data_IF_261710783830
#
_entry.id   IF_261710783830
#
_cell.length_a   1.000
_cell.length_b   1.000
_cell.length_c   1.000
_cell.angle_alpha   90.00
_cell.angle_beta   90.00
_cell.angle_gamma   90.00
#
_symmetry.space_group_name_H-M   'P 1'
#
loop_
_entity.id
_entity.type
_entity.pdbx_description
1 polymer ?
#
# COMPACT_ATOMS: atom_id res chain seq x y z
N UNK A 1 -6.39 41.63 12.75
CA UNK A 1 -6.52 40.59 12.68
C UNK A 1 -5.01 39.79 12.02
N UNK A 2 -4.67 38.83 12.97
CA UNK A 2 -3.64 38.11 12.43
C UNK A 2 -3.75 36.93 12.31
N UNK A 3 -3.47 36.03 11.24
CA UNK A 3 -3.61 34.93 10.02
C UNK A 3 -2.63 33.67 11.25
N UNK A 4 -4.04 32.49 11.63
CA UNK A 4 -3.12 31.00 11.32
C UNK A 4 -3.52 30.38 10.08
N UNK A 5 -3.00 30.15 9.41
CA UNK A 5 -2.59 29.31 8.31
C UNK A 5 -2.00 27.79 8.82
N UNK A 6 -3.19 26.87 8.94
CA UNK A 6 -3.07 25.95 9.55
C UNK A 6 -2.88 24.91 8.60
N UNK A 7 -1.39 24.47 8.07
CA UNK A 7 -1.13 23.79 6.81
C UNK A 7 -0.92 21.89 7.94
N UNK A 8 -2.08 21.68 6.81
CA UNK A 8 -2.23 19.90 7.04
C UNK A 8 -1.96 20.07 6.13
N UNK A 9 -0.79 18.95 5.95
CA UNK A 9 -0.18 17.60 5.33
C UNK A 9 -1.02 16.73 5.00
N UNK A 10 -1.62 16.57 3.97
CA UNK A 10 -2.59 15.34 4.07
C UNK A 10 -1.94 14.03 4.47
N UNK A 11 -2.37 13.01 5.72
CA UNK A 11 -1.37 12.06 5.92
C UNK A 11 -1.65 11.27 4.77
N UNK A 12 -0.62 10.36 4.34
CA UNK A 12 -0.68 8.91 3.06
C UNK A 12 -2.18 8.34 4.09
N UNK A 13 -3.28 7.84 3.20
CA UNK A 13 -3.95 6.82 4.09
C UNK A 13 -3.00 5.83 3.41
N UNK A 14 -3.52 4.01 4.60
CA UNK A 14 -2.96 3.45 4.55
C UNK A 14 -3.69 2.63 3.84
N UNK A 15 -3.18 1.76 2.41
CA UNK A 15 -4.13 0.91 2.09
C UNK A 15 -3.90 -0.83 2.42
N UNK A 16 -5.08 -0.93 3.15
CA UNK A 16 -5.03 -2.16 3.95
C UNK A 16 -5.09 -3.39 2.88
N UNK A 17 -4.17 -4.16 3.08
CA UNK A 17 -3.98 -5.32 1.82
C UNK A 17 -5.64 -5.84 1.22
N UNK A 18 -5.94 -5.57 0.57
CA UNK A 18 -7.24 -5.86 -0.27
C UNK A 18 -7.06 -6.88 -1.45
N UNK A 19 -7.47 -8.25 -0.28
CA UNK A 19 -7.21 -9.25 -1.44
C UNK A 19 -8.70 -9.22 -1.97
N UNK A 20 -9.00 -8.62 -3.15
CA UNK A 20 -10.39 -8.92 -4.02
C UNK A 20 -10.56 -10.14 -3.87
N UNK A 21 -11.03 -10.70 -3.01
CA UNK A 21 -11.73 -12.25 -2.95
C UNK A 21 -13.53 -11.74 -2.81
N UNK A 22 -13.96 -12.15 -4.36
CA UNK A 22 -15.70 -12.12 -4.09
C UNK A 22 -16.60 -12.90 -2.91
N UNK A 23 -17.29 -12.08 -2.19
CA UNK A 23 -18.03 -12.86 -1.28
C UNK A 23 -19.25 -11.82 -0.65
N UNK A 24 -20.42 -12.31 -0.83
CA UNK A 24 -21.93 -11.53 -0.72
C UNK A 24 -22.17 -11.75 0.44
N UNK A 25 -23.25 -10.30 1.18
CA UNK A 25 -24.43 -10.76 2.16
C UNK A 25 -24.21 -9.88 3.48
N UNK A 26 -25.16 -9.03 3.38
CA UNK A 26 -25.67 -8.30 4.86
C UNK A 26 -26.13 -8.88 5.87
N UNK A 27 -26.23 -8.83 7.02
CA UNK A 27 -26.66 -7.42 7.56
C UNK A 27 -26.84 -7.46 9.36
N UNK A 28 -26.64 -6.65 10.48
CA UNK A 28 -27.66 -6.48 11.40
C UNK A 28 -27.59 -5.15 11.95
N UNK A 29 -28.88 -4.56 12.50
CA UNK A 29 -29.14 -3.52 12.96
C UNK A 29 -30.19 -3.75 14.06
N UNK A 30 -29.76 -3.47 15.43
CA UNK A 30 -30.45 -3.80 16.76
C UNK A 30 -30.31 -3.49 17.57
N UNK A 31 -31.03 -2.34 18.22
CA UNK A 31 -31.48 -2.02 19.72
C UNK A 31 -31.74 -0.70 19.94
N UNK A 32 -33.10 -0.17 20.43
CA UNK A 32 -33.79 -0.44 21.18
C UNK A 32 -33.39 0.26 22.40
N UNK A 33 -33.86 1.14 23.72
CA UNK A 33 -35.70 1.26 23.34
C UNK A 33 -35.56 2.02 24.77
N UNK A 34 -36.48 2.69 25.55
CA UNK A 34 -37.50 3.17 26.66
C UNK A 34 -36.72 4.05 27.75
N UNK A 35 -37.32 5.27 27.89
CA UNK A 35 -38.64 5.31 28.42
C UNK A 35 -38.67 5.62 30.41
N UNK A 36 -38.97 6.25 30.80
CA UNK A 36 -40.48 6.84 31.09
C UNK A 36 -40.84 7.35 32.52
N UNK A 37 -41.27 8.35 32.54
CA UNK A 37 -42.21 8.50 34.17
C UNK A 37 -41.52 8.54 35.41
N UNK A 38 -41.69 10.66 35.82
CA UNK A 38 -43.79 10.39 35.96
C UNK A 38 -44.30 10.54 37.73
N UNK A 39 -43.72 11.60 38.26
CA UNK A 39 -44.82 11.21 40.22
C UNK A 39 -44.23 11.99 40.79
N UNK A 40 -45.22 12.86 41.40
CA UNK A 40 -45.63 14.12 41.51
C UNK A 40 -44.57 14.49 42.82
N UNK A 41 -44.43 15.84 43.25
CA UNK A 41 -43.51 16.50 43.90
C UNK A 41 -44.01 16.72 45.89
N UNK A 42 -42.76 16.49 46.14
CA UNK A 42 -43.19 16.70 47.73
C UNK A 42 -41.98 17.58 48.16
N UNK A 43 -42.34 18.61 49.00
CA UNK A 43 -41.24 19.77 49.35
C UNK A 43 -39.98 19.13 50.22
N UNK A 44 -38.68 19.40 48.58
CA UNK A 44 -37.52 19.20 49.53
C UNK A 44 -36.71 19.87 50.12
N UNK A 45 -35.92 19.64 51.67
CA UNK A 45 -35.37 20.47 52.39
C UNK A 45 -34.07 20.80 51.30
N UNK A 46 -33.50 22.57 51.61
CA UNK A 46 -31.99 22.08 50.62
C UNK A 46 -31.07 21.24 50.77
N UNK A 47 -30.84 20.52 49.80
CA UNK A 47 -29.30 19.28 49.60
C UNK A 47 -28.46 20.43 49.60
N UNK A 48 -27.16 20.06 50.38
CA UNK A 48 -26.33 20.84 50.82
C UNK A 48 -25.65 20.36 49.14
N UNK A 49 -24.90 21.65 48.30
CA UNK A 49 -24.17 22.05 47.53
C UNK A 49 -23.42 20.76 47.13
N UNK A 50 -23.29 19.96 45.71
CA UNK A 50 -22.14 18.91 45.51
C UNK A 50 -21.28 19.33 45.53
N UNK A 51 -19.97 18.94 46.70
CA UNK A 51 -18.88 19.08 46.55
C UNK A 51 -18.29 19.43 45.40
N UNK A 52 -17.12 19.99 44.64
CA UNK A 52 -16.77 20.71 43.65
C UNK A 52 -16.08 19.27 42.80
N UNK A 53 -16.78 18.84 41.67
CA UNK A 53 -15.84 17.71 41.22
C UNK A 53 -14.48 17.57 41.29
N UNK A 54 -13.63 16.68 41.56
CA UNK A 54 -11.99 16.91 41.19
C UNK A 54 -11.71 17.23 40.19
N UNK A 55 -10.69 18.38 39.97
CA UNK A 55 -10.16 18.80 38.71
C UNK A 55 -9.54 17.11 37.84
N UNK A 56 -10.13 17.26 36.85
CA UNK A 56 -9.74 16.40 35.88
C UNK A 56 -8.32 16.32 35.61
N UNK A 57 -7.92 14.68 35.85
CA UNK A 57 -6.34 14.55 36.06
C UNK A 57 -5.91 14.87 34.36
N UNK A 58 -4.37 15.59 34.67
CA UNK A 58 -3.87 16.09 32.92
C UNK A 58 -4.09 14.59 32.51
N UNK A 59 -4.76 14.86 31.43
CA UNK A 59 -4.09 14.00 29.94
C UNK A 59 -2.85 12.97 30.28
N UNK A 60 -2.28 12.20 29.94
CA UNK A 60 -1.06 11.82 29.76
C UNK A 60 -0.34 12.43 28.56
N UNK A 61 1.08 12.72 28.52
CA UNK A 61 1.46 13.39 27.02
C UNK A 61 1.57 12.48 26.29
N UNK A 62 1.39 13.32 25.10
CA UNK A 62 1.82 12.25 23.89
C UNK A 62 3.01 11.62 23.45
N UNK A 63 3.20 9.99 23.74
CA UNK A 63 4.59 9.46 23.51
C UNK A 63 5.03 9.93 22.28
N UNK A 64 6.19 10.74 21.75
CA UNK A 64 6.65 10.94 20.52
C UNK A 64 7.78 10.36 20.10
N UNK A 65 8.22 9.79 21.25
CA UNK A 65 9.77 8.82 21.35
C UNK A 65 9.82 7.95 20.05
N UNK A 66 11.15 7.71 19.50
CA UNK A 66 11.25 6.73 18.23
C UNK A 66 10.88 5.58 18.70
N UNK A 67 10.30 4.14 18.27
CA UNK A 67 9.67 3.16 18.66
C UNK A 67 11.39 2.31 18.38
N UNK A 68 11.45 1.72 19.14
CA UNK A 68 12.82 0.04 18.70
C UNK A 68 12.49 -0.29 17.81
N UNK A 69 13.68 -0.51 16.95
CA UNK A 69 14.04 -1.21 15.51
C UNK A 69 13.24 -0.09 14.15
N UNK A 70 12.68 1.15 14.43
CA UNK A 70 12.47 1.86 13.43
C UNK A 70 13.23 2.68 12.79
N UNK A 71 13.54 3.26 11.79
CA UNK A 71 14.06 4.12 11.17
C UNK A 71 13.70 5.62 10.85
N UNK A 72 14.47 6.73 10.87
CA UNK A 72 13.98 7.99 10.32
C UNK A 72 13.01 8.04 9.18
N UNK A 73 12.21 8.85 9.05
CA UNK A 73 11.55 9.38 7.88
C UNK A 73 12.44 9.88 6.96
N UNK A 74 12.50 9.40 5.19
CA UNK A 74 13.12 10.17 4.20
C UNK A 74 12.93 11.22 4.05
N UNK A 75 13.74 12.43 3.76
CA UNK A 75 12.50 13.69 3.09
C UNK A 75 13.09 13.42 1.80
N UNK A 76 11.41 14.57 0.89
CA UNK A 76 11.98 14.62 -0.51
C UNK A 76 12.89 16.07 -0.70
N UNK A 77 12.63 16.76 0.41
CA UNK A 77 13.46 17.72 0.45
C UNK A 77 14.48 17.94 0.49
N UNK A 78 15.50 16.82 1.34
CA UNK A 78 16.56 16.08 1.21
C UNK A 78 17.01 14.82 0.97
N UNK A 79 16.43 14.43 -0.18
CA UNK A 79 16.43 13.15 -0.34
C UNK A 79 18.52 12.13 -0.43
N UNK A 80 18.38 10.90 0.19
CA UNK A 80 18.66 10.40 0.17
C UNK A 80 20.26 10.08 -1.38
N UNK A 81 21.35 9.93 -0.92
CA UNK A 81 22.13 10.07 -1.90
C UNK A 81 22.16 9.29 -2.97
N UNK A 82 21.86 9.16 -4.09
CA UNK A 82 21.22 7.95 -5.37
C UNK A 82 20.07 7.39 -5.38
N UNK A 83 19.28 8.13 -4.25
CA UNK A 83 17.87 7.61 -3.94
C UNK A 83 17.29 7.69 -5.59
N UNK A 84 16.03 7.39 -6.01
CA UNK A 84 15.06 8.11 -6.53
C UNK A 84 14.65 9.13 -6.98
N UNK A 85 14.33 10.28 -6.29
CA UNK A 85 14.25 11.68 -5.69
C UNK A 85 15.33 12.19 -5.88
N UNK A 86 16.55 11.66 -5.85
CA UNK A 86 17.75 12.16 -6.31
C UNK A 86 18.69 12.47 -7.29
N UNK A 87 17.94 11.05 -8.29
CA UNK A 87 18.91 11.32 -9.83
C UNK A 87 18.33 10.37 -10.50
N UNK A 88 16.70 10.49 -10.50
CA UNK A 88 15.63 10.01 -11.33
C UNK A 88 15.43 10.68 -12.61
N UNK A 89 14.59 10.75 -13.57
CA UNK A 89 14.49 11.30 -14.70
C UNK A 89 12.93 12.21 -14.92
N UNK A 90 13.14 12.72 -13.19
CA UNK A 90 11.58 13.78 -13.16
C UNK A 90 9.92 12.15 -13.45
N UNK A 91 10.08 11.69 -13.78
CA UNK A 91 8.38 10.88 -13.95
C UNK A 91 8.97 9.75 -13.59
N UNK A 92 10.04 8.84 -12.96
CA UNK A 92 10.10 7.72 -12.15
C UNK A 92 9.99 7.68 -10.99
N UNK A 93 9.24 6.33 -10.48
CA UNK A 93 8.90 6.45 -8.89
C UNK A 93 8.10 5.88 -8.62
N UNK A 94 7.38 6.41 -7.87
CA UNK A 94 6.41 5.48 -6.80
C UNK A 94 5.51 6.75 -6.71
N UNK A 95 3.91 6.80 -7.07
CA UNK A 95 2.84 7.35 -7.14
C UNK A 95 1.61 6.95 -6.04
N UNK A 96 1.22 7.73 -5.33
CA UNK A 96 0.30 6.83 -4.69
C UNK A 96 -0.89 8.53 -3.97
N UNK A 97 -2.14 7.81 -4.08
CA UNK A 97 -3.24 9.01 -3.61
C UNK A 97 -4.73 7.94 -3.25
N UNK A 98 -5.21 8.69 -2.62
CA UNK A 98 -6.50 8.10 -2.76
C UNK A 98 -7.49 7.02 -3.50
N UNK A 99 -7.21 7.09 -4.77
CA UNK A 99 -7.25 6.92 -6.03
C UNK A 99 -6.43 4.94 -6.52
N UNK A 100 -5.22 5.51 -5.89
CA UNK A 100 -4.76 4.18 -6.30
C UNK A 100 -2.92 4.56 -5.95
N UNK A 101 -1.84 3.68 -6.50
CA UNK A 101 -0.82 3.68 -6.79
C UNK A 101 -0.10 3.16 -8.01
N UNK A 102 0.86 3.49 -8.56
CA UNK A 102 1.47 3.50 -9.72
C UNK A 102 2.51 3.60 -9.35
N UNK A 103 3.37 2.59 -10.26
CA UNK A 103 4.80 2.13 -10.24
C UNK A 103 5.09 2.83 -11.58
N UNK A 104 6.12 3.40 -11.37
CA UNK A 104 6.77 3.75 -13.24
C UNK A 104 8.23 4.09 -13.00
N UNK A 105 8.57 3.14 -13.61
CA UNK A 105 9.66 2.41 -14.54
C UNK A 105 10.56 3.96 -15.03
N UNK A 106 12.10 3.49 -15.02
CA UNK A 106 12.81 4.09 -15.91
C UNK A 106 13.10 4.63 -17.24
N UNK A 107 12.35 3.40 -18.00
CA UNK A 107 12.08 2.97 -18.76
C UNK A 107 10.45 3.51 -19.38
N UNK A 108 9.66 3.99 -18.49
CA UNK A 108 8.19 4.16 -18.65
C UNK A 108 7.30 3.36 -18.54
N UNK A 109 7.73 1.65 -18.44
CA UNK A 109 7.18 0.77 -17.33
C UNK A 109 6.30 1.13 -16.39
N UNK A 110 5.05 0.65 -16.84
CA UNK A 110 3.72 0.64 -15.94
C UNK A 110 3.37 -0.07 -15.21
N UNK A 111 3.34 -0.03 -13.95
CA UNK A 111 2.02 -1.14 -13.16
C UNK A 111 1.47 0.08 -12.09
N UNK A 112 0.10 -0.26 -12.00
CA UNK A 112 -0.52 0.66 -10.95
C UNK A 112 -1.88 -0.54 -10.46
N UNK A 113 -2.41 0.21 -9.15
CA UNK A 113 -3.74 -0.67 -8.63
C UNK A 113 -4.39 0.86 -8.51
N UNK A 114 -5.53 0.61 -9.17
CA UNK A 114 -6.58 1.90 -9.01
C UNK A 114 -8.05 1.69 -8.61
N UNK A 115 -9.15 2.90 -8.53
CA UNK A 115 -10.14 2.14 -8.54
C UNK A 115 -10.74 1.35 -9.61
N UNK A 116 -11.08 -0.01 -9.87
CA UNK A 116 -11.37 -0.95 -10.41
C UNK A 116 -10.86 -1.44 -11.15
N UNK A 117 -9.58 -1.72 -10.81
CA UNK A 117 -8.74 -2.89 -11.64
C UNK A 117 -7.41 -2.50 -11.34
N UNK A 118 -6.16 -3.12 -12.31
CA UNK A 118 -4.87 -2.99 -12.28
C UNK A 118 -4.49 -2.42 -13.68
N UNK A 119 -3.51 -1.34 -13.90
CA UNK A 119 -3.06 -0.97 -14.94
C UNK A 119 -1.68 -1.58 -15.17
N UNK A 120 -1.38 -2.11 -16.07
CA UNK A 120 -0.45 -2.29 -16.44
C UNK A 120 0.38 -1.97 -18.30
N UNK A 121 1.50 -2.08 -18.41
CA UNK A 121 1.65 -1.04 -19.97
C UNK A 121 3.51 -0.55 -19.71
N UNK A 122 3.04 0.29 -20.67
CA UNK A 122 4.02 1.72 -20.55
C UNK A 122 3.80 3.18 -20.82
N UNK A 123 4.34 3.97 -20.67
CA UNK A 123 3.96 5.16 -20.79
C UNK A 123 4.91 6.17 -21.95
N UNK A 124 4.45 6.79 -22.28
CA UNK A 124 5.45 7.45 -23.68
C UNK A 124 5.52 9.16 -22.94
N UNK A 125 6.66 9.10 -22.81
CA UNK A 125 6.94 10.46 -21.24
C UNK A 125 7.44 11.70 -22.86
N UNK A 126 6.96 12.48 -22.90
CA UNK A 126 7.42 13.90 -23.82
C UNK A 126 7.28 15.06 -22.68
N UNK A 127 8.69 15.13 -22.48
CA UNK A 127 9.04 16.16 -21.17
C UNK A 127 8.36 15.99 -20.43
N UNK A 128 7.51 16.81 -19.50
CA UNK A 128 6.38 16.38 -18.78
C UNK A 128 5.42 15.47 -19.09
N UNK A 129 4.77 15.93 -20.25
CA UNK A 129 3.21 15.13 -20.60
C UNK A 129 3.85 13.66 -20.81
N UNK A 130 2.41 12.52 -20.93
CA UNK A 130 2.18 11.68 -21.09
C UNK A 130 1.50 10.86 -21.48
N UNK A 131 1.15 10.07 -22.28
CA UNK A 131 0.24 9.41 -22.98
C UNK A 131 0.73 7.56 -22.94
N UNK A 132 -0.44 7.18 -22.48
CA UNK A 132 -0.28 5.19 -22.65
C UNK A 132 0.16 4.92 -24.39
N UNK A 133 1.22 4.12 -23.72
CA UNK A 133 1.52 3.23 -25.31
C UNK A 133 0.47 2.09 -25.36
N UNK A 134 0.33 1.60 -26.81
CA UNK A 134 -0.55 0.74 -27.27
C UNK A 134 -0.43 -0.79 -26.40
N UNK A 135 0.09 -0.81 -25.44
CA UNK A 135 0.67 -2.07 -24.95
C UNK A 135 0.29 -2.20 -23.73
N UNK A 136 -0.63 -0.86 -23.25
CA UNK A 136 -1.43 -0.29 -21.91
C UNK A 136 -2.11 -1.17 -21.58
N UNK A 137 -2.67 -2.07 -20.75
CA UNK A 137 -4.23 -2.16 -19.88
C UNK A 137 -4.80 -2.32 -18.97
N UNK A 138 -5.68 -2.16 -18.86
CA UNK A 138 -6.22 -2.17 -17.41
C UNK A 138 -6.80 -3.68 -17.28
N UNK A 139 -6.71 -4.42 -15.88
CA UNK A 139 -6.86 -5.60 -15.90
C UNK A 139 -8.11 -5.40 -14.81
N UNK A 140 -9.69 -5.79 -15.37
CA UNK A 140 -10.54 -5.53 -14.47
C UNK A 140 -11.44 -6.98 -14.77
N UNK A 141 -11.38 -7.71 -13.67
CA UNK A 141 -11.40 -9.68 -13.73
C UNK A 141 -12.99 -10.12 -14.28
N UNK A 142 -12.72 -10.65 -15.02
CA UNK A 142 -11.50 -11.67 -15.40
C UNK A 142 -11.27 -11.05 -17.11
N UNK A 143 -11.36 -9.68 -17.35
CA UNK A 143 -11.14 -8.97 -18.61
C UNK A 143 -9.96 -7.99 -18.59
N UNK A 144 -9.17 -7.95 -19.23
CA UNK A 144 -8.18 -7.13 -19.53
C UNK A 144 -8.98 -6.15 -21.17
N UNK A 145 -8.80 -4.65 -20.60
CA UNK A 145 -9.08 -3.78 -21.71
C UNK A 145 -7.69 -2.90 -22.22
N UNK A 146 -7.46 -2.80 -23.54
CA UNK A 146 -6.69 -1.35 -24.28
C UNK A 146 -7.32 -0.48 -23.74
N UNK A 147 -5.98 0.43 -22.76
CA UNK A 147 -6.38 1.74 -21.82
C UNK A 147 -5.92 2.94 -22.98
N UNK A 148 -6.77 4.12 -23.39
CA UNK A 148 -5.83 5.35 -24.32
C UNK A 148 -5.86 6.47 -22.86
N UNK A 149 -4.96 7.08 -23.04
CA UNK A 149 -5.16 7.82 -21.84
C UNK A 149 -4.03 9.18 -21.90
N UNK A 150 -3.87 9.87 -21.50
CA UNK A 150 -2.28 11.40 -21.18
C UNK A 150 -3.00 11.63 -19.60
N UNK A 151 -2.29 12.68 -19.92
CA UNK A 151 -1.59 13.90 -18.38
C UNK A 151 -0.18 14.33 -18.51
N UNK A 152 -0.24 15.13 -17.29
CA UNK A 152 1.10 15.41 -16.91
C UNK A 152 1.80 14.75 -15.66
N UNK A 153 3.23 15.25 -15.72
CA UNK A 153 4.17 14.94 -14.53
C UNK A 153 4.65 16.20 -14.17
N UNK A 154 4.17 16.46 -12.42
CA UNK A 154 5.00 17.50 -11.42
C UNK A 154 5.61 17.12 -11.41
N UNK A 155 7.36 17.57 -11.52
CA UNK A 155 8.37 16.37 -10.73
C UNK A 155 8.36 16.50 -9.75
N UNK A 156 8.75 15.37 -9.73
CA UNK A 156 8.78 14.61 -7.67
C UNK A 156 8.02 15.14 -6.98
N UNK A 157 6.60 15.50 -7.49
CA UNK A 157 5.35 15.78 -6.47
C UNK A 157 4.31 15.05 -7.55
N UNK A 158 3.92 14.83 -8.65
CA UNK A 158 2.69 14.44 -8.69
C UNK A 158 2.57 13.97 -9.94
N UNK A 159 2.00 12.83 -10.22
CA UNK A 159 0.99 12.68 -11.69
C UNK A 159 -0.42 12.58 -11.85
N UNK A 160 -0.29 13.16 -12.98
CA UNK A 160 -1.79 13.52 -13.25
C UNK A 160 -2.54 13.35 -14.49
N UNK A 161 -3.82 13.28 -14.92
CA UNK A 161 -4.86 12.85 -16.29
C UNK A 161 -5.49 11.83 -16.08
N UNK A 162 -5.84 11.15 -17.26
CA UNK A 162 -6.97 10.61 -17.23
C UNK A 162 -6.73 9.23 -18.37
N UNK A 163 -7.65 8.12 -18.15
CA UNK A 163 -7.56 7.15 -18.98
C UNK A 163 -9.23 6.88 -19.06
N UNK A 164 -8.70 6.25 -20.40
CA UNK A 164 -10.75 5.54 -20.92
C UNK A 164 -10.46 4.14 -21.26
N UNK A 165 -11.22 3.22 -21.01
CA UNK A 165 -10.93 1.52 -21.80
C UNK A 165 -12.72 1.36 -21.92
N UNK A 166 -13.18 0.45 -22.90
CA UNK A 166 -14.19 -0.08 -23.07
C UNK A 166 -15.30 1.18 -23.81
N UNK A 167 -15.12 1.93 -24.31
CA UNK A 167 -16.23 3.08 -24.71
C UNK A 167 -16.31 4.01 -23.13
N UNK A 168 -15.70 3.79 -21.88
CA UNK A 168 -16.52 4.28 -21.34
C UNK A 168 -16.02 5.80 -21.06
N UNK A 169 -16.65 6.65 -20.19
CA UNK A 169 -16.28 7.81 -19.34
C UNK A 169 -15.32 7.78 -19.17
N UNK A 170 -14.06 8.72 -19.59
CA UNK A 170 -12.89 8.88 -18.57
C UNK A 170 -12.93 8.94 -17.57
N UNK A 171 -11.68 8.13 -16.34
CA UNK A 171 -11.24 7.97 -15.35
C UNK A 171 -10.38 9.08 -14.92
N UNK A 172 -10.34 9.38 -14.31
CA UNK A 172 -8.63 10.05 -13.57
C UNK A 172 -7.92 9.26 -12.82
N UNK A 173 -6.54 9.15 -13.77
CA UNK A 173 -5.30 8.27 -12.66
C UNK A 173 -5.04 9.24 -11.69
N UNK A 174 -5.09 10.41 -11.11
CA UNK A 174 -4.34 11.54 -10.36
C UNK A 174 -5.24 12.53 -9.94
N UNK A 175 -5.01 13.29 -8.74
CA UNK A 175 -3.51 13.39 -8.47
C UNK A 175 -3.21 12.13 -7.89
N UNK A 176 -2.05 11.90 -8.12
CA UNK A 176 -1.23 10.58 -7.29
C UNK A 176 -0.16 11.32 -7.06
N UNK A 177 0.30 11.70 -5.28
CA UNK A 177 1.45 12.13 -4.87
C UNK A 177 2.91 11.23 -4.91
N UNK A 178 3.55 12.04 -5.26
CA UNK A 178 4.82 11.48 -5.19
C UNK A 178 5.11 10.93 -3.65
N UNK A 179 5.36 9.81 -3.34
CA UNK A 179 5.84 8.99 -2.23
C UNK A 179 7.28 9.71 -1.43
N UNK A 180 7.14 9.38 -0.42
CA UNK A 180 8.78 9.52 0.42
C UNK A 180 9.49 8.21 0.01
N UNK A 181 8.78 7.07 -0.16
CA UNK A 181 9.86 6.23 -0.45
C UNK A 181 10.94 6.67 -1.49
N UNK A 182 10.54 7.33 -2.47
CA UNK A 182 11.45 7.94 -3.79
C UNK A 182 13.00 8.24 -2.97
N UNK A 183 12.36 8.89 -2.02
CA UNK A 183 13.74 10.04 -1.01
C UNK A 183 14.85 8.68 -0.39
N UNK A 184 14.31 7.19 -0.22
CA UNK A 184 14.86 6.12 0.53
C UNK A 184 16.18 5.64 -0.59
N UNK A 185 17.30 5.63 -0.35
CA UNK A 185 18.63 4.89 -0.79
C UNK A 185 18.58 3.67 -0.78
N UNK A 186 18.82 2.43 -1.29
CA UNK A 186 18.22 1.20 -0.87
C UNK A 186 19.35 -0.16 -1.63
N UNK A 187 19.67 -0.86 -1.33
CA UNK A 187 20.61 -1.99 -2.44
C UNK A 187 19.61 -3.37 -2.65
N UNK A 188 20.48 -4.24 -3.11
CA UNK A 188 20.38 -5.31 -3.02
C UNK A 188 19.89 -5.50 -1.79
N UNK A 189 20.71 -5.87 -0.84
CA UNK A 189 21.49 -6.41 0.37
C UNK A 189 20.08 -5.80 1.43
N UNK A 190 19.67 -4.88 0.51
CA UNK A 190 18.26 -4.07 1.69
C UNK A 190 17.16 -5.36 1.66
N UNK A 191 17.20 -6.03 0.57
CA UNK A 191 15.94 -7.25 0.73
C UNK A 191 16.11 -8.76 1.57
N UNK A 192 17.35 -8.53 1.88
CA UNK A 192 17.52 -9.65 2.86
C UNK A 192 16.72 -9.35 3.92
N UNK A 193 16.38 -10.89 4.47
CA UNK A 193 15.79 -11.08 5.58
C UNK A 193 14.62 -11.82 5.49
N UNK A 194 13.29 -11.50 6.87
CA UNK A 194 12.08 -12.28 6.56
C UNK A 194 11.47 -11.08 6.52
N UNK A 195 10.35 -11.04 5.46
CA UNK A 195 8.96 -10.67 5.67
C UNK A 195 7.82 -11.19 6.04
N UNK A 196 6.87 -10.52 6.71
CA UNK A 196 5.28 -11.08 6.61
C UNK A 196 4.77 -10.02 7.14
N UNK A 197 3.60 -10.43 6.35
CA UNK A 197 1.98 -9.72 6.69
C UNK A 197 2.13 -9.55 8.48
N UNK A 198 1.89 -8.51 9.09
CA UNK A 198 1.59 -7.89 10.41
C UNK A 198 0.08 -8.30 10.80
N UNK A 199 -0.92 -8.22 9.95
CA UNK A 199 -2.24 -8.40 10.33
C UNK A 199 -2.16 -10.08 10.98
N UNK A 200 -2.86 -9.57 12.22
CA UNK A 200 -3.00 -11.06 13.26
C UNK A 200 -4.14 -11.25 13.03
N UNK A 201 -4.57 -11.11 11.74
CA UNK A 201 -6.26 -12.02 11.36
C UNK A 201 -5.57 -13.01 10.49
N UNK A 202 -6.18 -14.09 11.34
CA UNK A 202 -5.67 -16.15 11.03
C UNK A 202 -6.29 -16.40 9.18
N UNK A 203 -6.96 -15.41 8.76
CA UNK A 203 -7.60 -15.58 7.87
C UNK A 203 -6.40 -15.37 6.25
N UNK A 204 -5.42 -14.73 6.66
CA UNK A 204 -4.68 -14.34 5.41
C UNK A 204 -2.77 -14.50 6.79
N UNK A 205 -2.30 -15.32 6.01
CA UNK A 205 -0.79 -15.38 6.45
C UNK A 205 0.26 -15.87 5.33
N UNK A 206 1.18 -14.50 5.03
CA UNK A 206 2.56 -14.42 3.82
C UNK A 206 3.39 -14.03 4.86
N UNK A 207 4.74 -14.88 4.43
CA UNK A 207 5.70 -15.01 4.91
C UNK A 207 6.87 -15.11 4.06
N UNK A 208 7.98 -14.39 3.92
CA UNK A 208 8.79 -14.82 2.76
C UNK A 208 10.55 -14.57 3.38
N UNK A 209 11.16 -15.25 2.84
CA UNK A 209 12.87 -15.09 3.66
C UNK A 209 13.45 -14.77 2.63
N UNK A 210 14.16 -13.93 1.91
CA UNK A 210 14.90 -13.50 1.24
C UNK A 210 16.71 -13.31 1.86
N UNK A 211 17.27 -13.76 0.61
CA UNK A 211 18.93 -14.19 0.49
C UNK A 211 19.23 -12.44 0.71
N UNK A 212 20.64 -12.53 0.58
CA UNK A 212 21.85 -11.44 -0.06
C UNK A 212 21.17 -11.00 -1.66
N UNK A 213 21.01 -12.10 -2.34
CA UNK A 213 21.13 -12.00 -3.47
C UNK A 213 19.34 -11.22 -4.09
N UNK A 214 18.77 -11.75 -3.27
CA UNK A 214 17.27 -11.48 -3.87
C UNK A 214 16.30 -12.61 -3.52
N UNK A 215 17.59 -14.11 -3.76
CA UNK A 215 16.38 -15.06 -3.80
C UNK A 215 15.23 -15.53 -2.57
N UNK A 216 14.29 -15.84 -2.84
CA UNK A 216 13.59 -15.93 -1.57
C UNK A 216 12.36 -17.59 -1.69
N UNK A 217 12.54 -17.72 -0.59
CA UNK A 217 11.38 -18.65 -0.31
C UNK A 217 10.42 -18.42 0.80
N UNK A 218 9.30 -19.00 0.32
CA UNK A 218 7.81 -18.83 1.93
C UNK A 218 6.69 -19.56 1.85
N UNK A 219 5.88 -19.07 2.13
CA UNK A 219 4.33 -19.76 2.46
C UNK A 219 3.56 -18.82 3.00
N UNK A 220 2.28 -19.60 2.65
CA UNK A 220 0.91 -18.44 2.87
C UNK A 220 0.31 -19.73 4.24
N UNK A 221 -0.49 -18.95 4.58
CA UNK A 221 -1.60 -19.33 5.52
C UNK A 221 -2.99 -18.69 4.97
N UNK A 222 -4.40 -20.00 5.99
CA UNK A 222 -5.07 -19.00 6.25
C UNK A 222 -6.40 -19.45 5.04
N UNK A 223 -7.78 -19.02 5.01
CA UNK A 223 -9.02 -19.39 4.52
C UNK A 223 -8.56 -18.53 3.30
N UNK A 224 -8.35 -17.18 3.15
CA UNK A 224 -8.30 -16.18 2.15
C UNK A 224 -7.33 -17.12 0.80
N UNK A 225 -6.28 -17.23 0.92
CA UNK A 225 -5.05 -17.85 -0.13
C UNK A 225 -5.21 -18.99 0.21
N UNK A 226 -5.36 -19.82 1.05
CA UNK A 226 -4.64 -21.66 1.01
C UNK A 226 -3.15 -21.56 1.74
N UNK A 227 -2.69 -22.64 1.42
CA UNK A 227 -1.31 -23.33 1.71
C UNK A 227 -1.03 -23.02 0.66
N UNK A 228 -0.10 -22.53 0.16
CA UNK A 228 0.94 -22.58 -1.03
C UNK A 228 2.56 -22.36 -0.76
N UNK A 229 3.36 -23.11 -1.12
CA UNK A 229 4.84 -22.77 -1.15
C UNK A 229 4.98 -21.73 -2.40
N UNK A 230 5.95 -20.79 -1.73
CA UNK A 230 6.32 -19.42 -2.38
C UNK A 230 7.54 -19.68 -2.51
N UNK A 231 8.30 -19.25 -4.07
CA UNK A 231 9.88 -19.52 -4.57
C UNK A 231 9.52 -18.25 -5.34
N UNK A 232 11.18 -17.51 -5.55
CA UNK A 232 11.32 -16.50 -7.01
C UNK A 232 12.50 -15.96 -6.48
N UNK A 233 12.40 -14.68 -7.04
CA UNK A 233 13.55 -13.33 -6.63
C UNK A 233 12.81 -12.21 -6.94
N UNK A 234 14.01 -11.16 -6.00
CA UNK A 234 13.65 -9.63 -5.90
C UNK A 234 14.29 -9.16 -6.37
N UNK A 235 14.87 -8.46 -7.34
CA UNK A 235 16.23 -8.27 -7.90
C UNK A 235 16.06 -6.38 -7.68
N UNK A 236 17.17 -5.72 -7.79
CA UNK A 236 16.94 -4.03 -8.45
C UNK A 236 17.00 -3.90 -9.54
N UNK A 237 15.29 -3.05 -10.21
CA UNK A 237 15.01 -3.01 -11.04
C UNK A 237 16.25 -2.52 -12.23
N UNK A 238 16.99 -1.59 -11.60
CA UNK A 238 18.27 -0.71 -12.30
C UNK A 238 19.34 -1.36 -11.24
N UNK A 239 20.24 -2.53 -12.17
CA UNK A 239 21.43 -3.25 -11.32
C UNK A 239 22.51 -2.04 -10.62
N UNK A 240 22.48 -2.77 -9.63
CA UNK A 240 23.86 -1.02 -9.31
C UNK A 240 23.62 0.30 -8.29
N UNK A 241 22.29 0.47 -8.97
CA UNK A 241 21.71 1.57 -8.42
C UNK A 241 21.55 2.00 -7.01
N UNK A 242 21.19 3.07 -6.38
CA UNK A 242 20.59 3.12 -5.52
C UNK A 242 19.04 3.53 -5.12
N UNK A 243 17.97 2.94 -6.45
CA UNK A 243 16.77 3.38 -6.72
C UNK A 243 16.32 2.59 -5.87
N UNK A 244 14.52 2.50 -5.24
CA UNK A 244 14.03 1.81 -4.56
C UNK A 244 13.28 1.30 -5.26
N UNK A 245 13.44 0.65 -6.60
CA UNK A 245 12.64 -0.26 -7.28
C UNK A 245 13.29 -1.43 -7.69
N UNK A 246 12.18 -2.57 -7.65
CA UNK A 246 12.89 -3.63 -8.02
C UNK A 246 11.87 -4.64 -8.80
N UNK A 247 12.41 -5.78 -9.40
CA UNK A 247 11.22 -6.15 -10.29
C UNK A 247 11.26 -7.83 -9.22
N UNK A 248 10.02 -8.34 -9.03
CA UNK A 248 10.35 -9.48 -8.67
C UNK A 248 9.31 -10.41 -9.43
N UNK A 249 9.92 -12.15 -9.33
CA UNK A 249 9.16 -12.74 -9.79
C UNK A 249 8.96 -13.87 -8.80
N UNK A 250 7.56 -14.83 -8.57
CA UNK A 250 7.18 -15.78 -8.05
C UNK A 250 6.51 -16.15 -8.51
N UNK A 251 6.57 -17.87 -7.82
CA UNK A 251 6.12 -19.23 -8.31
C UNK A 251 5.43 -19.39 -6.77
N UNK A 252 3.87 -20.07 -7.09
CA UNK A 252 3.53 -20.76 -6.01
C UNK A 252 3.20 -21.66 -6.19
N UNK A 253 3.11 -22.92 -5.42
CA UNK A 253 3.14 -24.38 -5.53
C UNK A 253 1.80 -24.83 -4.23
N UNK A 254 0.94 -25.92 -4.54
CA UNK A 254 -0.08 -26.21 -3.26
C UNK A 254 0.68 -26.83 -2.21
N UNK A 255 0.15 -26.59 -1.38
CA UNK A 255 1.13 -27.22 0.14
C UNK A 255 0.28 -27.96 0.79
N UNK A 256 -1.17 -27.59 0.39
CA UNK A 256 -2.53 -27.80 1.04
C UNK A 256 -2.03 -29.67 1.50
N UNK A 257 -2.50 -30.09 2.84
CA UNK A 257 -2.62 -31.55 2.69
C UNK A 257 -4.21 -31.92 2.62
N UNK A 258 -5.18 -31.02 2.98
CA UNK A 258 -6.38 -31.15 3.40
C UNK A 258 -6.70 -30.22 1.79
N UNK A 259 -8.04 -30.56 1.41
CA UNK A 259 -8.62 -30.23 -0.22
C UNK A 259 -9.16 -28.51 0.25
N UNK A 260 -9.75 -28.40 1.85
CA UNK A 260 -10.40 -27.00 2.39
C UNK A 260 -9.15 -26.03 2.30
N UNK A 261 -7.44 -26.51 2.57
CA UNK A 261 -6.68 -25.30 2.13
C UNK A 261 -6.01 -25.54 1.44
N UNK A 262 -6.59 -25.68 0.21
CA UNK A 262 -6.04 -25.33 -1.11
C UNK A 262 -5.12 -24.19 -1.40
N UNK A 263 -4.23 -23.92 -2.14
CA UNK A 263 -3.50 -22.69 -2.39
C UNK A 263 -4.11 -22.42 -3.98
N UNK A 264 -4.49 -20.99 -3.38
CA UNK A 264 -5.51 -20.73 -4.58
C UNK A 264 -4.73 -19.56 -5.55
N UNK A 265 -3.59 -19.10 -5.14
CA UNK A 265 -2.76 -18.63 -5.92
C UNK A 265 -2.60 -19.83 -7.59
N UNK A 266 -2.63 -19.08 -8.56
CA UNK A 266 -2.42 -19.74 -9.95
C UNK A 266 -0.81 -20.53 -9.72
N UNK A 267 -0.89 -21.91 -10.02
CA UNK A 267 0.11 -22.77 -9.90
C UNK A 267 1.05 -22.48 -10.47
N UNK A 268 2.08 -23.03 -10.41
CA UNK A 268 3.36 -23.02 -10.78
C UNK A 268 3.32 -23.35 -12.58
N UNK A 269 2.19 -24.47 -12.63
CA UNK A 269 1.89 -25.52 -14.29
C UNK A 269 1.01 -24.28 -15.05
N UNK A 270 0.15 -23.63 -14.21
CA UNK A 270 -0.35 -22.50 -14.86
C UNK A 270 -0.14 -20.94 -15.04
N UNK A 271 1.39 -20.62 -14.13
CA UNK A 271 1.77 -19.45 -14.37
C UNK A 271 2.91 -19.05 -13.53
N UNK A 272 3.86 -18.40 -13.63
CA UNK A 272 4.63 -17.61 -12.79
C UNK A 272 3.72 -15.91 -12.44
N UNK A 273 3.97 -15.52 -11.15
CA UNK A 273 3.72 -14.19 -11.43
C UNK A 273 4.98 -13.21 -11.80
N UNK A 274 5.11 -11.73 -12.09
CA UNK A 274 5.94 -10.78 -11.98
C UNK A 274 5.36 -9.45 -12.10
N UNK A 275 6.24 -9.04 -11.39
CA UNK A 275 5.93 -6.85 -12.00
C UNK A 275 7.03 -6.55 -11.10
N UNK A 276 6.59 -5.43 -10.92
CA UNK A 276 7.18 -4.50 -10.18
C UNK A 276 7.45 -4.57 -8.21
N UNK A 277 8.45 -4.12 -7.23
CA UNK A 277 8.62 -4.47 -6.04
C UNK A 277 9.21 -3.33 -5.46
N UNK A 278 9.10 -2.59 -4.03
CA UNK A 278 9.32 -1.88 -3.57
C UNK A 278 10.05 -1.94 -2.28
N UNK A 279 11.00 -1.08 -1.21
CA UNK A 279 10.79 -1.30 -0.03
C UNK A 279 9.55 -0.11 0.35
N UNK A 280 8.77 -0.31 0.42
CA UNK A 280 7.76 0.76 1.24
C UNK A 280 7.95 0.90 2.66
N UNK A 281 7.26 2.28 3.12
CA UNK A 281 7.65 2.79 4.59
C UNK A 281 6.30 2.65 5.51
N UNK A 282 6.20 1.62 6.41
CA UNK A 282 5.19 1.77 7.30
C UNK A 282 5.40 2.35 8.57
N UNK A 283 4.60 3.65 9.17
CA UNK A 283 4.58 3.95 10.35
C UNK A 283 4.90 3.39 11.29
N UNK A 284 6.26 3.33 12.27
CA UNK A 284 5.99 2.90 13.21
C UNK A 284 4.93 3.44 14.41
N UNK A 285 4.46 4.53 14.53
CA UNK A 285 3.18 5.44 15.31
C UNK A 285 2.32 6.34 14.64
N UNK A 286 2.14 7.19 15.94
CA UNK A 286 1.12 8.26 15.16
C UNK A 286 1.88 8.96 14.88
N UNK A 287 2.89 9.58 15.01
CA UNK A 287 4.25 10.66 14.75
C UNK A 287 4.91 10.38 13.76
N UNK A 288 5.55 11.13 13.01
CA UNK A 288 6.68 11.06 12.22
C UNK A 288 8.17 10.71 13.40
N UNK A 289 8.08 11.30 14.28
CA UNK A 289 8.68 10.92 15.19
C UNK A 289 9.18 9.49 15.63
N UNK A 290 8.11 8.93 15.72
CA UNK A 290 7.98 7.40 16.07
C UNK A 290 8.91 6.44 15.08
N UNK A 291 9.12 7.28 13.86
CA UNK A 291 10.12 6.58 13.04
C UNK A 291 8.70 5.42 11.76
N UNK A 292 9.82 4.88 11.10
CA UNK A 292 8.87 3.64 10.21
C UNK A 292 9.26 2.40 10.40
N UNK A 293 8.80 1.54 9.94
CA UNK A 293 9.24 0.02 9.43
C UNK A 293 9.26 0.34 8.35
N UNK A 294 10.57 -0.92 7.29
CA UNK A 294 10.39 -1.24 6.12
C UNK A 294 9.47 -2.44 5.43
N UNK A 295 8.81 -2.35 4.70
CA UNK A 295 8.15 -3.01 3.91
C UNK A 295 8.30 -3.59 2.65
N UNK A 296 8.16 -4.85 2.49
CA UNK A 296 8.47 -5.42 0.58
C UNK A 296 6.66 -5.30 0.02
N UNK A 297 6.83 -4.42 -0.52
CA UNK A 297 5.42 -4.15 -1.36
C UNK A 297 5.66 -4.76 -2.96
N UNK A 298 4.82 -5.34 -3.36
CA UNK A 298 4.97 -5.75 -5.23
C UNK A 298 3.22 -5.89 -5.19
N UNK A 299 3.49 -5.39 -6.67
CA UNK A 299 2.34 -5.64 -7.21
C UNK A 299 2.86 -6.32 -8.89
N UNK A 300 2.31 -7.77 -8.82
CA UNK A 300 2.57 -8.67 -9.66
C UNK A 300 1.68 -9.47 -10.28
N UNK A 301 1.78 -9.89 -11.67
CA UNK A 301 0.96 -10.33 -12.50
C UNK A 301 1.04 -11.82 -12.99
N UNK A 302 -0.08 -12.28 -13.12
CA UNK A 302 0.40 -13.98 -13.94
C UNK A 302 -0.09 -14.14 -15.24
N UNK A 303 0.45 -14.77 -16.14
CA UNK A 303 0.89 -14.73 -17.51
C UNK A 303 -0.83 -15.07 -17.65
N UNK A 304 -1.94 -15.49 -16.85
CA UNK A 304 -3.50 -15.17 -17.05
C UNK A 304 -4.30 -14.56 -16.64
N UNK A 305 -3.36 -13.53 -15.86
CA UNK A 305 -4.23 -11.87 -15.43
C UNK A 305 -4.12 -11.93 -14.31
N UNK A 306 -3.95 -12.44 -13.83
CA UNK A 306 -4.22 -12.65 -11.67
C UNK A 306 -3.47 -11.79 -11.18
N UNK A 307 -4.14 -11.50 -10.44
CA UNK A 307 -2.72 -9.96 -9.57
C UNK A 307 -2.82 -9.81 -8.27
N UNK A 308 -1.62 -9.66 -7.46
CA UNK A 308 -1.54 -9.79 -6.31
C UNK A 308 -0.63 -8.51 -6.03
N UNK A 309 -1.64 -7.81 -5.08
CA UNK A 309 -0.79 -6.68 -4.25
C UNK A 309 -0.26 -6.81 -2.91
N UNK A 310 0.44 -7.05 -2.37
CA UNK A 310 1.13 -7.56 -0.78
C UNK A 310 1.41 -6.17 -0.40
N UNK A 311 1.86 -6.40 1.11
CA UNK A 311 2.71 -5.72 1.51
C UNK A 311 3.22 -6.44 2.69
N UNK A 312 4.20 -6.37 3.19
CA UNK A 312 4.70 -7.11 3.79
C UNK A 312 6.12 -6.46 4.66
N UNK A 313 5.89 -6.85 6.10
CA UNK A 313 6.50 -5.90 7.57
C UNK A 313 8.06 -6.59 7.45
N UNK A 314 9.43 -6.01 6.98
CA UNK A 314 10.16 -6.70 7.59
C UNK A 314 10.45 -7.29 9.32
N UNK A 315 10.34 -8.28 9.44
CA UNK A 315 10.77 -8.90 10.82
C UNK A 315 12.22 -8.62 11.29
N UNK A 316 11.53 -8.01 12.41
CA UNK A 316 13.61 -7.79 13.65
C UNK A 316 14.59 -9.07 13.22
#
# INVERSE_FOLDING_TARGET
>A
MKQKTVGGCPKPLWMAATVLAASVGMTACGGGGGGGGGMPMLPIAPIPAPAPSPSPSPAPAENRDPVPGSEPSPSLSAPQPGSTAAVGNDSEGIYAGVRGIAFVGTNGSLAGSFLGGTMWGSLKVTGLDWSFNPDTELYVPPNAYPVTGSGTFTPKKSVDGTYAYDNRTPSDVGPLAYTIENALAVSQASMAGTWSNTDSSPSLGVTVQVDGQGVFTGSTSGVQIGQCTLSGTVALAQPGSAKNMYSLTLKAVNAATASTNDCKLTPAATGSYAGPAIIGLVPAGVYDSNGYFRSLMFLIRSNTGATLLVNLRKQP
#
